data_IF_994686036556
#
_entry.id   IF_994686036556
#
_cell.length_a   1.000
_cell.length_b   1.000
_cell.length_c   1.000
_cell.angle_alpha   90.00
_cell.angle_beta   90.00
_cell.angle_gamma   90.00
#
_symmetry.space_group_name_H-M   'P 1'
#
loop_
_entity.id
_entity.type
_entity.pdbx_description
1 polymer ?
#
# COMPACT_ATOMS: atom_id res chain seq x y z
N UNK A 1 -27.22 -30.11 -8.65
CA UNK A 1 -25.96 -29.92 -7.72
C UNK A 1 -24.76 -29.75 -8.14
N UNK A 2 -24.34 -28.62 -8.59
CA UNK A 2 -23.12 -28.41 -8.62
C UNK A 2 -22.68 -27.55 -7.73
N UNK A 3 -21.18 -28.38 -6.76
CA UNK A 3 -20.78 -27.68 -5.66
C UNK A 3 -20.10 -26.23 -6.49
N UNK A 4 -20.45 -25.29 -5.71
CA UNK A 4 -18.84 -24.04 -5.69
C UNK A 4 -18.00 -24.39 -4.39
N UNK A 5 -17.19 -24.70 -5.18
CA UNK A 5 -15.52 -24.89 -3.92
C UNK A 5 -15.25 -23.79 -4.83
N UNK A 6 -16.22 -22.73 -4.44
CA UNK A 6 -15.49 -21.17 -3.99
C UNK A 6 -14.94 -21.08 -2.76
N UNK A 7 -13.46 -21.09 -2.32
CA UNK A 7 -13.35 -20.94 -0.68
C UNK A 7 -11.75 -21.78 -0.76
N UNK A 8 -10.83 -20.94 -0.88
CA UNK A 8 -9.16 -21.48 -0.31
C UNK A 8 -9.31 -20.15 0.79
N UNK A 9 -9.97 -20.64 1.90
CA UNK A 9 -9.85 -19.77 3.32
C UNK A 9 -9.83 -21.02 4.50
N UNK A 10 -8.28 -21.18 4.35
CA UNK A 10 -7.81 -22.27 5.39
C UNK A 10 -6.18 -21.33 5.21
N UNK A 11 -6.07 -20.33 5.23
CA UNK A 11 -4.52 -20.19 6.02
C UNK A 11 -3.79 -19.37 7.41
N UNK A 12 -3.95 -20.71 8.62
CA UNK A 12 -3.20 -20.40 10.10
C UNK A 12 -1.83 -19.87 9.64
N UNK A 13 -1.30 -19.91 8.32
CA UNK A 13 0.13 -18.93 8.12
C UNK A 13 -0.42 -18.43 6.69
N UNK A 14 0.17 -16.99 6.73
CA UNK A 14 0.14 -16.30 5.49
C UNK A 14 1.39 -16.78 4.71
N UNK A 15 1.16 -18.13 4.25
CA UNK A 15 2.97 -18.21 3.27
C UNK A 15 2.38 -17.74 2.09
N UNK A 16 3.08 -16.71 1.61
CA UNK A 16 3.80 -15.59 0.77
C UNK A 16 5.38 -16.18 0.00
N UNK A 17 5.63 -17.36 0.58
CA UNK A 17 6.63 -18.53 -0.36
C UNK A 17 6.82 -18.44 -1.61
N UNK A 18 7.56 -17.40 -2.06
CA UNK A 18 7.29 -17.78 -3.71
C UNK A 18 8.01 -18.86 -4.60
N UNK A 19 8.93 -19.44 -3.28
CA UNK A 19 9.13 -20.45 -4.20
C UNK A 19 8.36 -21.79 -3.92
N UNK A 20 7.42 -21.66 -2.82
CA UNK A 20 5.57 -22.53 -2.96
C UNK A 20 4.80 -22.20 -3.92
N UNK A 21 4.68 -20.50 -4.41
CA UNK A 21 3.45 -20.00 -5.27
C UNK A 21 4.11 -21.16 -6.83
N UNK A 22 5.07 -21.09 -7.14
CA UNK A 22 5.88 -21.66 -8.28
C UNK A 22 5.34 -22.75 -8.45
N UNK A 23 5.11 -23.76 -7.96
CA UNK A 23 4.74 -24.89 -7.94
C UNK A 23 3.42 -25.16 -8.22
N UNK A 24 2.65 -24.09 -8.17
CA UNK A 24 0.81 -24.19 -8.25
C UNK A 24 0.66 -22.92 -9.53
N UNK A 25 1.54 -22.55 -9.89
CA UNK A 25 1.24 -20.90 -10.79
C UNK A 25 0.14 -21.07 -11.15
N UNK A 26 0.04 -22.42 -12.46
CA UNK A 26 -1.30 -22.68 -13.23
C UNK A 26 -2.23 -22.50 -12.74
N UNK A 27 -2.81 -23.46 -11.49
CA UNK A 27 -3.57 -23.65 -10.67
C UNK A 27 -4.13 -22.39 -10.02
N UNK A 28 -3.41 -21.63 -9.73
CA UNK A 28 -4.18 -20.78 -9.40
C UNK A 28 -3.79 -19.61 -10.24
N UNK A 29 -3.35 -19.74 -11.33
CA UNK A 29 -3.31 -18.48 -12.44
C UNK A 29 -5.33 -18.01 -12.57
N UNK A 30 -6.08 -18.44 -12.66
CA UNK A 30 -7.31 -17.61 -12.76
C UNK A 30 -8.11 -17.01 -11.40
N UNK A 31 -7.21 -17.56 -10.76
CA UNK A 31 -7.96 -17.10 -9.36
C UNK A 31 -7.08 -15.26 -8.98
N UNK A 32 -8.34 -15.08 -8.20
CA UNK A 32 -7.76 -13.46 -7.72
C UNK A 32 -7.57 -13.91 -5.89
N UNK A 33 -6.26 -13.32 -6.20
CA UNK A 33 -5.42 -13.46 -4.80
C UNK A 33 -5.41 -11.92 -3.89
N UNK A 34 -6.03 -12.14 -2.69
CA UNK A 34 -5.80 -11.25 -1.59
C UNK A 34 -4.27 -10.84 -0.90
N UNK A 35 -3.87 -10.07 -1.39
CA UNK A 35 -1.99 -9.48 -1.27
C UNK A 35 -2.21 -8.41 -0.07
N UNK A 36 -1.17 -8.10 0.63
CA UNK A 36 -1.11 -7.01 1.63
C UNK A 36 -0.25 -5.71 0.52
N UNK A 37 0.78 -6.38 -0.50
CA UNK A 37 1.59 -5.57 -1.34
C UNK A 37 1.97 -6.27 -2.55
N UNK A 38 2.08 -5.80 -3.18
CA UNK A 38 3.10 -6.34 -4.35
C UNK A 38 4.85 -6.11 -4.20
N UNK A 39 5.05 -5.84 -2.86
CA UNK A 39 6.77 -5.02 -2.64
C UNK A 39 7.83 -6.57 -2.58
N UNK A 40 8.01 -6.33 -3.19
CA UNK A 40 9.45 -7.46 -3.12
C UNK A 40 9.69 -8.64 -4.42
N UNK A 41 8.20 -8.62 -5.10
CA UNK A 41 7.90 -10.01 -6.03
C UNK A 41 8.33 -9.40 -7.69
N UNK A 42 8.24 -7.61 -7.39
CA UNK A 42 8.28 -7.70 -9.31
C UNK A 42 10.15 -7.45 -9.44
N UNK A 43 10.99 -7.25 -8.14
CA UNK A 43 12.24 -7.06 -8.37
C UNK A 43 12.94 -7.88 -9.14
N UNK A 44 12.32 -9.38 -8.95
CA UNK A 44 13.30 -10.49 -9.60
C UNK A 44 13.60 -10.08 -11.18
N UNK A 45 11.94 -9.93 -11.58
CA UNK A 45 12.10 -9.47 -12.92
C UNK A 45 13.30 -8.89 -13.89
N UNK A 46 13.72 -7.36 -13.31
CA UNK A 46 14.10 -6.84 -13.84
C UNK A 46 15.50 -6.60 -13.82
N UNK A 47 16.27 -7.67 -13.17
CA UNK A 47 17.61 -8.04 -12.99
C UNK A 47 18.01 -9.41 -13.87
N UNK A 48 16.50 -9.93 -14.31
CA UNK A 48 17.17 -10.87 -15.62
C UNK A 48 17.51 -10.26 -17.15
N UNK A 49 17.68 -9.26 -16.97
CA UNK A 49 17.98 -8.22 -18.28
C UNK A 49 19.20 -8.79 -19.24
N UNK A 50 20.04 -9.80 -18.59
CA UNK A 50 21.28 -10.29 -19.39
C UNK A 50 20.84 -10.81 -20.58
N UNK A 51 19.51 -10.85 -21.05
CA UNK A 51 18.83 -11.70 -22.53
C UNK A 51 18.25 -10.20 -23.19
N UNK A 52 18.78 -10.44 -24.39
CA UNK A 52 18.38 -9.62 -25.52
C UNK A 52 16.83 -9.90 -25.99
N UNK A 53 16.11 -9.85 -24.96
CA UNK A 53 14.48 -9.89 -25.61
C UNK A 53 14.12 -8.73 -24.68
N UNK A 54 13.75 -7.65 -25.14
CA UNK A 54 12.92 -6.36 -24.06
C UNK A 54 11.11 -6.62 -24.47
N UNK A 55 10.41 -8.03 -24.22
CA UNK A 55 9.37 -8.49 -24.42
C UNK A 55 8.61 -9.35 -23.48
N UNK A 56 9.54 -9.77 -22.55
CA UNK A 56 9.16 -10.43 -21.38
C UNK A 56 8.78 -9.71 -20.02
N UNK A 57 7.98 -9.31 -19.62
CA UNK A 57 7.07 -9.49 -18.18
C UNK A 57 7.35 -10.72 -17.71
N UNK A 58 7.44 -11.01 -16.80
CA UNK A 58 7.53 -12.54 -15.70
C UNK A 58 6.17 -12.25 -15.38
N UNK A 59 5.06 -12.64 -15.31
CA UNK A 59 3.73 -12.94 -14.32
C UNK A 59 4.25 -13.29 -13.23
N UNK A 60 5.41 -12.72 -12.09
CA UNK A 60 5.91 -13.43 -11.22
C UNK A 60 4.45 -13.03 -10.11
N UNK A 61 3.55 -14.03 -10.11
CA UNK A 61 2.44 -14.95 -9.33
C UNK A 61 1.64 -14.17 -8.54
N UNK A 62 1.48 -12.80 -9.07
CA UNK A 62 0.39 -11.80 -8.59
C UNK A 62 0.93 -10.55 -9.91
N UNK A 63 -0.60 -9.78 -9.94
CA UNK A 63 -1.10 -9.37 -11.02
C UNK A 63 -1.65 -7.77 -10.48
N UNK A 64 -1.27 -6.96 -10.48
CA UNK A 64 -2.44 -5.78 -10.68
C UNK A 64 -3.63 -5.70 -11.32
N UNK A 65 -3.50 -6.46 -12.61
CA UNK A 65 -4.81 -6.27 -13.19
C UNK A 65 -5.77 -7.33 -12.66
N UNK A 66 -5.61 -8.27 -12.06
CA UNK A 66 -6.74 -9.52 -11.24
C UNK A 66 -6.63 -9.34 -10.19
N UNK A 67 -5.56 -9.07 -9.40
CA UNK A 67 -5.38 -9.32 -8.20
C UNK A 67 -5.72 -8.11 -7.00
N UNK A 68 -6.04 -8.40 -5.80
CA UNK A 68 -6.59 -6.77 -5.13
C UNK A 68 -5.43 -6.77 -3.48
N UNK A 69 -5.01 -5.80 -3.92
CA UNK A 69 -4.23 -4.83 -2.35
C UNK A 69 -5.56 -4.53 -1.16
N UNK A 70 -5.19 -5.79 -0.25
CA UNK A 70 -6.00 -5.35 0.76
C UNK A 70 -4.97 -4.38 1.80
N UNK A 71 -5.54 -3.48 2.30
CA UNK A 71 -4.97 -2.53 3.22
C UNK A 71 -4.20 -2.59 5.02
N UNK A 72 -3.16 -2.92 4.94
CA UNK A 72 -2.94 -3.49 6.71
C UNK A 72 -3.93 -3.03 7.41
N UNK A 73 -4.03 -3.35 8.60
CA UNK A 73 -4.88 -2.53 9.58
C UNK A 73 -3.87 -1.78 10.24
N UNK A 74 -4.53 -0.43 10.78
CA UNK A 74 -3.90 0.19 11.42
C UNK A 74 -4.25 0.01 12.52
N UNK A 75 -3.00 0.23 13.71
CA UNK A 75 -2.81 0.43 15.05
C UNK A 75 -2.53 1.32 15.89
N UNK A 76 -3.03 2.96 15.14
CA UNK A 76 -3.39 3.81 15.99
C UNK A 76 -5.03 4.25 15.82
N UNK A 77 -5.67 4.50 17.24
CA UNK A 77 -7.05 4.72 17.18
C UNK A 77 -7.37 6.28 15.78
N UNK A 78 -8.80 5.74 15.56
CA UNK A 78 -8.86 7.04 14.59
C UNK A 78 -9.31 8.21 15.07
N UNK A 79 -8.55 9.23 14.81
CA UNK A 79 -8.70 10.96 15.30
C UNK A 79 -10.25 11.28 14.36
N UNK A 80 -11.09 11.43 15.36
CA UNK A 80 -12.53 12.43 14.67
C UNK A 80 -11.76 13.99 14.12
N UNK A 81 -11.87 14.29 12.94
CA UNK A 81 -11.82 15.67 12.39
C UNK A 81 -12.09 16.96 13.37
N UNK A 82 -12.96 17.09 13.78
CA UNK A 82 -13.18 17.96 14.89
C UNK A 82 -12.36 18.04 16.44
N UNK A 83 -11.28 16.78 16.73
CA UNK A 83 -10.54 16.87 17.51
C UNK A 83 -9.14 17.14 17.20
N UNK A 84 -8.76 17.66 15.97
CA UNK A 84 -7.68 17.79 14.70
C UNK A 84 -7.08 19.32 15.76
N UNK A 85 -5.83 19.00 16.16
CA UNK A 85 -5.39 20.12 16.56
C UNK A 85 -4.05 21.08 15.86
N UNK A 86 -4.25 21.94 15.89
CA UNK A 86 -2.71 22.84 15.31
C UNK A 86 -1.54 21.87 15.22
N UNK A 87 -0.36 21.23 14.30
CA UNK A 87 0.52 21.10 14.48
C UNK A 87 2.08 21.72 14.21
N UNK A 88 2.79 21.07 15.04
CA UNK A 88 4.02 22.79 15.50
C UNK A 88 5.12 21.54 14.56
N UNK A 89 5.25 20.31 14.48
CA UNK A 89 6.04 19.62 13.77
C UNK A 89 5.56 19.72 12.36
N UNK A 90 7.02 19.81 11.16
CA UNK A 90 6.52 19.70 9.73
C UNK A 90 6.33 18.52 9.06
N UNK A 91 7.41 17.41 9.65
CA UNK A 91 7.12 16.04 9.51
C UNK A 91 8.03 15.05 10.21
N UNK A 92 7.15 14.05 10.62
CA UNK A 92 7.20 13.02 11.15
C UNK A 92 7.84 11.58 10.32
N UNK A 93 8.61 10.52 11.15
CA UNK A 93 8.81 9.49 10.66
C UNK A 93 9.57 8.66 11.89
N UNK A 94 8.88 7.72 12.03
CA UNK A 94 9.29 6.15 12.84
C UNK A 94 9.07 4.88 12.24
N UNK A 95 10.13 4.50 12.75
CA UNK A 95 10.44 3.08 11.66
C UNK A 95 12.41 3.11 11.89
N UNK A 96 12.65 2.06 11.81
CA UNK A 96 14.00 1.53 11.82
C UNK A 96 14.36 1.52 10.23
N UNK A 97 15.74 2.45 10.88
CA UNK A 97 16.45 3.21 10.08
C UNK A 97 16.88 2.43 8.91
N UNK A 98 17.52 0.75 9.25
CA UNK A 98 18.30 0.22 8.12
C UNK A 98 17.06 -0.98 7.81
N UNK A 99 17.21 -1.41 6.47
CA UNK A 99 16.00 -2.87 5.89
C UNK A 99 16.68 -3.25 4.86
N UNK A 100 16.92 -4.54 4.88
CA UNK A 100 17.28 -5.19 3.69
C UNK A 100 16.22 -5.35 2.68
N UNK A 101 17.14 -5.15 1.37
CA UNK A 101 16.76 -4.94 -0.09
C UNK A 101 15.77 -3.63 -0.22
N UNK A 102 15.08 -2.87 0.48
CA UNK A 102 14.43 -1.79 -0.24
C UNK A 102 15.02 -0.52 0.86
N UNK A 103 15.90 -0.25 1.88
CA UNK A 103 16.62 -0.29 2.67
C UNK A 103 17.27 1.91 2.20
N UNK A 104 17.75 1.16 1.09
CA UNK A 104 18.71 2.33 0.87
C UNK A 104 18.00 3.64 0.33
N UNK A 105 16.89 3.75 -0.06
CA UNK A 105 16.49 5.03 -0.56
C UNK A 105 15.76 5.86 1.32
N UNK A 106 15.39 5.28 2.52
CA UNK A 106 14.74 5.41 3.62
C UNK A 106 16.60 5.74 4.47
N UNK A 107 17.31 4.85 4.29
CA UNK A 107 18.78 5.47 4.74
C UNK A 107 19.15 7.15 4.40
N UNK A 108 19.23 6.83 2.49
CA UNK A 108 19.59 8.41 2.75
C UNK A 108 18.76 9.55 2.95
N UNK A 109 16.97 9.00 2.81
CA UNK A 109 16.21 10.08 3.35
C UNK A 109 16.88 10.51 4.88
N UNK A 110 17.34 9.01 5.85
CA UNK A 110 17.21 9.60 6.90
C UNK A 110 18.49 10.78 7.15
N UNK A 111 19.53 10.36 6.66
CA UNK A 111 20.71 11.04 6.37
C UNK A 111 20.74 12.59 6.13
N UNK A 112 19.58 12.99 5.45
CA UNK A 112 19.12 14.51 4.55
C UNK A 112 18.04 15.11 5.72
N UNK A 113 17.54 13.84 6.60
CA UNK A 113 16.12 14.59 7.18
C UNK A 113 16.06 14.91 8.60
N UNK A 114 17.31 14.31 9.25
CA UNK A 114 17.60 14.00 10.51
C UNK A 114 17.64 15.47 11.46
N UNK A 115 18.56 16.13 10.55
CA UNK A 115 18.79 17.61 11.41
C UNK A 115 17.90 18.63 10.29
N UNK A 116 17.00 18.61 10.15
CA UNK A 116 15.72 19.82 9.10
C UNK A 116 14.92 20.13 10.13
N UNK A 117 14.84 21.67 10.18
CA UNK A 117 13.99 21.91 11.39
C UNK A 117 12.76 21.64 11.37
N UNK A 118 12.35 21.39 12.41
CA UNK A 118 10.46 20.42 12.24
C UNK A 118 10.54 19.37 11.91
N UNK A 119 11.88 18.15 11.23
CA UNK A 119 11.71 17.33 10.83
C UNK A 119 11.90 16.18 12.53
N UNK A 120 11.10 15.47 12.44
CA UNK A 120 11.43 14.11 13.68
C UNK A 120 11.58 12.85 12.98
N UNK A 121 12.47 12.11 12.99
CA UNK A 121 13.27 11.02 12.37
C UNK A 121 13.55 10.21 13.75
N UNK A 122 12.46 8.84 14.16
CA UNK A 122 12.92 8.15 15.51
C UNK A 122 12.98 6.39 14.74
N UNK A 123 13.79 6.02 15.66
CA UNK A 123 13.24 4.21 15.35
C UNK A 123 12.41 3.76 16.19
N UNK A 124 11.57 3.06 15.45
CA UNK A 124 10.13 2.58 15.81
C UNK A 124 10.84 0.89 16.10
N UNK A 125 9.63 0.69 17.80
CA UNK A 125 9.81 -0.24 18.47
C UNK A 125 8.48 -0.88 18.78
N UNK A 126 7.98 -2.11 18.37
CA UNK A 126 6.91 -2.67 18.41
C UNK A 126 6.20 -2.98 19.66
N UNK A 127 6.08 -1.47 21.03
CA UNK A 127 5.70 -1.92 22.10
C UNK A 127 4.76 -0.59 22.35
N UNK A 128 3.93 -0.97 23.59
CA UNK A 128 3.16 -0.05 23.91
C UNK A 128 4.00 1.46 24.25
N UNK A 129 4.51 1.69 24.42
CA UNK A 129 5.58 3.04 24.05
C UNK A 129 5.82 3.53 23.07
N UNK A 130 6.16 2.67 22.50
CA UNK A 130 6.27 2.98 20.62
C UNK A 130 4.94 3.35 19.92
N UNK A 131 3.97 2.99 20.37
CA UNK A 131 2.54 3.34 20.11
C UNK A 131 2.03 4.76 20.01
N UNK A 132 2.41 5.06 21.55
CA UNK A 132 2.09 6.15 21.80
C UNK A 132 2.82 7.37 21.48
N UNK A 133 4.16 7.38 21.34
CA UNK A 133 5.08 8.36 20.52
C UNK A 133 4.96 8.27 19.24
N UNK A 134 4.12 7.33 18.55
CA UNK A 134 3.84 7.13 17.30
C UNK A 134 2.18 8.22 17.06
N UNK A 135 1.45 8.06 18.32
CA UNK A 135 0.12 8.76 18.26
C UNK A 135 0.40 10.26 18.73
N UNK A 136 1.46 10.64 19.18
CA UNK A 136 2.16 11.79 19.74
C UNK A 136 2.48 12.15 18.31
N UNK A 137 3.74 11.74 17.85
CA UNK A 137 4.54 12.31 16.65
C UNK A 137 3.20 12.48 15.68
N UNK A 138 2.27 11.78 15.24
CA UNK A 138 1.66 11.87 13.91
C UNK A 138 0.39 12.90 14.06
N UNK A 139 0.36 12.85 15.46
CA UNK A 139 -0.77 13.80 15.48
C UNK A 139 -0.75 15.49 15.82
N UNK A 140 0.88 15.52 16.12
CA UNK A 140 1.18 16.79 16.23
C UNK A 140 2.50 17.49 15.08
N UNK A 141 2.42 16.29 13.92
CA UNK A 141 3.56 16.72 12.80
C UNK A 141 2.25 17.66 11.26
N UNK A 142 2.50 17.97 10.73
CA UNK A 142 2.13 18.47 9.60
C UNK A 142 1.78 17.20 8.49
N UNK A 143 2.61 16.64 8.26
CA UNK A 143 3.09 15.41 7.30
C UNK A 143 3.73 14.39 7.89
N UNK A 144 3.75 12.83 7.47
CA UNK A 144 3.90 11.60 7.69
C UNK A 144 5.02 11.11 6.37
N UNK A 145 5.83 10.94 6.73
CA UNK A 145 7.00 10.35 5.91
C UNK A 145 6.92 8.85 5.31
N UNK A 146 6.71 8.36 3.86
CA UNK A 146 6.13 6.94 3.87
C UNK A 146 7.29 6.70 2.43
N UNK A 147 8.30 6.82 2.63
CA UNK A 147 9.39 5.92 1.67
C UNK A 147 8.67 4.97 1.26
N UNK A 148 8.38 4.37 -0.07
CA UNK A 148 8.39 2.80 -0.54
C UNK A 148 9.12 2.19 0.09
N UNK A 149 9.00 0.93 0.86
CA UNK A 149 9.94 0.05 0.87
C UNK A 149 9.88 -1.43 0.79
N UNK A 150 10.24 -2.36 0.92
CA UNK A 150 9.74 -3.71 1.07
C UNK A 150 8.47 -3.92 0.34
N UNK A 151 7.83 -3.52 1.48
CA UNK A 151 5.96 -3.47 2.31
C UNK A 151 5.01 -1.79 1.50
N UNK A 152 5.11 -1.18 0.27
CA UNK A 152 4.92 0.16 0.00
C UNK A 152 3.65 0.75 0.51
N UNK A 153 2.64 -0.47 1.14
CA UNK A 153 1.40 -0.09 2.25
C UNK A 153 1.42 -0.54 3.31
N UNK A 154 2.56 -0.47 3.93
CA UNK A 154 2.64 -0.99 5.47
C UNK A 154 1.79 -0.55 6.59
N UNK A 155 1.51 -0.76 7.66
CA UNK A 155 0.92 -0.08 8.55
C UNK A 155 0.60 1.44 8.68
N UNK A 156 1.70 2.13 8.69
CA UNK A 156 2.36 3.23 9.03
C UNK A 156 1.46 4.44 7.78
N UNK A 157 1.43 3.96 6.58
CA UNK A 157 0.26 4.33 5.91
C UNK A 157 -1.07 4.91 6.34
N UNK A 158 -1.51 3.51 6.77
CA UNK A 158 -3.01 3.69 7.36
C UNK A 158 -2.94 4.43 8.77
N UNK A 159 -2.22 4.06 9.63
CA UNK A 159 -1.65 4.47 11.02
C UNK A 159 -1.71 6.30 10.49
N UNK A 160 -1.36 7.13 9.71
CA UNK A 160 -1.32 7.44 9.41
C UNK A 160 -3.02 8.80 8.92
N UNK A 161 -3.05 8.16 8.12
CA UNK A 161 -4.81 8.31 7.63
C UNK A 161 -5.39 8.42 8.42
N UNK A 162 -5.34 7.69 9.75
CA UNK A 162 -5.78 7.37 10.81
C UNK A 162 -5.88 8.59 11.78
N UNK A 163 -4.77 9.31 11.88
CA UNK A 163 -4.01 10.37 12.51
C UNK A 163 -4.40 11.69 11.88
N UNK A 164 -5.00 11.74 10.87
CA UNK A 164 -5.23 12.66 9.53
C UNK A 164 -3.28 13.71 9.68
N UNK A 165 -2.61 12.54 9.75
CA UNK A 165 -1.26 12.92 9.47
C UNK A 165 -1.20 12.93 7.99
N UNK A 166 -0.95 13.65 7.00
CA UNK A 166 -0.66 13.65 5.03
C UNK A 166 0.31 12.94 5.19
N UNK A 167 -0.01 11.67 4.22
CA UNK A 167 1.20 11.29 3.39
C UNK A 167 2.06 11.84 2.91
N UNK A 168 3.39 11.67 2.84
CA UNK A 168 4.64 12.23 1.62
C UNK A 168 4.63 11.26 1.49
N UNK A 169 4.36 10.12 0.34
CA UNK A 169 4.33 8.99 -0.25
C UNK A 169 5.80 9.31 -1.28
N UNK A 170 6.85 8.91 -1.03
CA UNK A 170 8.31 9.15 -1.73
C UNK A 170 8.25 7.31 -2.42
N UNK A 171 7.56 7.56 -3.58
CA UNK A 171 7.51 6.52 -4.69
C UNK A 171 8.06 7.09 -6.24
N UNK A 172 8.13 5.88 -7.01
CA UNK A 172 8.60 6.29 -8.78
C UNK A 172 7.41 5.34 -9.38
N UNK A 173 7.11 4.32 -8.74
CA UNK A 173 5.98 3.95 -8.97
C UNK A 173 5.20 2.56 -7.59
N UNK A 174 4.38 3.40 -7.42
CA UNK A 174 3.35 2.13 -5.91
C UNK A 174 1.79 2.32 -6.58
N UNK A 175 1.75 0.86 -5.96
CA UNK A 175 0.25 0.66 -5.71
C UNK A 175 -0.50 0.50 -4.43
N UNK A 176 -1.92 0.91 -4.79
CA UNK A 176 -2.45 1.35 -3.32
C UNK A 176 -3.62 0.41 -3.24
N UNK A 177 -4.43 0.58 -2.00
CA UNK A 177 -5.55 -0.06 -2.17
C UNK A 177 -6.58 0.37 -2.84
N UNK A 178 -7.30 -0.16 -2.97
CA UNK A 178 -8.70 0.36 -3.29
C UNK A 178 -8.39 1.90 -4.49
N UNK A 179 -7.47 1.23 -5.26
CA UNK A 179 -7.48 2.60 -6.32
C UNK A 179 -8.66 2.27 -7.61
N UNK A 180 -9.32 3.52 -7.93
CA UNK A 180 -10.20 3.71 -8.68
C UNK A 180 -11.42 3.64 -7.98
N UNK A 181 -11.28 3.30 -6.27
CA UNK A 181 -12.37 3.75 -5.54
C UNK A 181 -12.00 4.89 -4.43
N UNK A 182 -10.42 4.85 -4.31
CA UNK A 182 -9.81 6.13 -3.06
C UNK A 182 -9.23 6.79 -4.16
N UNK A 183 -8.99 7.68 -4.44
CA UNK A 183 -8.22 8.67 -5.18
C UNK A 183 -7.21 9.22 -4.20
N UNK A 184 -5.93 8.65 -3.86
CA UNK A 184 -5.07 9.16 -2.73
C UNK A 184 -4.28 10.48 -3.13
N UNK A 185 -4.59 10.87 -4.36
CA UNK A 185 -4.21 12.18 -4.76
C UNK A 185 -5.19 13.66 -4.03
N UNK A 186 -5.65 13.73 -3.17
CA UNK A 186 -6.68 13.89 -2.71
C UNK A 186 -6.44 14.41 -1.41
N UNK A 187 -5.34 13.84 -1.18
CA UNK A 187 -5.24 13.51 0.64
C UNK A 187 -3.82 13.33 0.90
N UNK A 188 -3.03 12.62 -0.40
CA UNK A 188 -1.58 12.78 0.09
C UNK A 188 -0.63 13.51 -0.93
N UNK A 189 0.74 13.45 -0.66
CA UNK A 189 1.42 13.86 -1.60
C UNK A 189 2.74 13.31 -1.72
N UNK A 190 2.62 13.23 -3.28
CA UNK A 190 3.48 11.95 -4.40
C UNK A 190 4.70 12.67 -4.35
N UNK A 191 5.90 11.66 -4.03
CA UNK A 191 7.36 12.55 -4.15
C UNK A 191 8.24 11.54 -5.16
N UNK A 192 8.39 11.75 -6.33
CA UNK A 192 9.75 11.14 -7.08
C UNK A 192 11.00 10.80 -6.44
N UNK A 193 11.57 9.63 -6.08
CA UNK A 193 12.38 9.13 -5.21
C UNK A 193 13.47 10.13 -5.79
N UNK A 194 13.83 10.60 -6.67
CA UNK A 194 14.58 11.17 -7.48
C UNK A 194 14.82 12.70 -6.83
N UNK A 195 13.76 13.32 -6.27
CA UNK A 195 13.48 14.60 -6.34
C UNK A 195 13.50 14.53 -4.54
N UNK A 196 12.88 12.98 -3.71
CA UNK A 196 12.83 13.44 -2.34
C UNK A 196 14.52 13.38 -1.72
N UNK A 197 15.77 12.82 -3.08
CA UNK A 197 16.49 12.14 -2.09
C UNK A 197 17.63 13.48 -2.75
N UNK A 198 17.18 15.05 -3.12
CA UNK A 198 18.11 16.10 -3.42
C UNK A 198 18.30 16.52 -1.81
N UNK A 199 19.27 17.27 -1.62
CA UNK A 199 19.62 18.07 -0.61
C UNK A 199 18.06 19.36 -0.64
N UNK A 200 17.36 19.54 1.42
CA UNK A 200 16.51 19.97 1.76
C UNK A 200 15.22 20.18 0.23
N UNK A 201 15.33 19.83 -1.08
CA UNK A 201 14.06 19.71 -1.58
C UNK A 201 13.02 19.56 -0.94
N UNK A 202 12.74 18.50 -0.36
CA UNK A 202 11.76 17.57 0.10
C UNK A 202 11.11 18.61 0.83
N UNK A 203 11.74 19.45 1.89
CA UNK A 203 11.73 19.86 3.00
C UNK A 203 10.52 21.34 2.21
N UNK A 204 11.18 21.86 1.52
CA UNK A 204 11.18 23.16 0.75
C UNK A 204 9.53 22.83 -0.23
N UNK A 205 9.88 21.78 -0.39
CA UNK A 205 8.43 21.33 -1.57
C UNK A 205 7.28 21.26 -0.58
N UNK A 206 7.65 20.19 0.71
CA UNK A 206 5.90 20.06 1.69
C UNK A 206 5.76 21.50 2.53
N UNK A 207 6.39 22.66 2.82
CA UNK A 207 6.48 24.02 3.22
C UNK A 207 5.42 24.76 2.64
N UNK A 208 6.01 24.38 1.21
CA UNK A 208 5.31 25.14 0.08
C UNK A 208 3.57 25.06 -0.17
N UNK A 209 2.97 23.93 0.46
CA UNK A 209 1.96 23.82 0.95
C UNK A 209 0.94 24.73 1.95
N UNK A 210 -0.21 25.56 1.46
CA UNK A 210 -0.59 26.52 2.56
C UNK A 210 -1.37 25.38 3.44
N UNK A 211 -1.88 26.55 4.21
CA UNK A 211 -3.04 26.47 5.32
C UNK A 211 -3.92 25.83 5.00
N UNK A 212 -4.30 25.88 3.73
CA UNK A 212 -5.67 25.74 3.10
C UNK A 212 -5.71 25.00 2.32
N UNK A 213 -4.89 24.13 1.53
CA UNK A 213 -4.49 23.09 1.52
C UNK A 213 -4.52 21.81 1.74
N UNK A 214 -3.61 21.99 2.87
CA UNK A 214 -3.63 20.98 4.13
C UNK A 214 -4.93 20.80 5.02
N UNK A 215 -5.74 21.90 5.22
CA UNK A 215 -7.04 21.15 6.03
C UNK A 215 -7.92 20.78 4.63
N UNK A 216 -7.69 20.75 3.15
CA UNK A 216 -8.53 19.89 2.75
C UNK A 216 -8.08 18.77 2.35
N UNK A 217 -6.76 18.21 2.29
CA UNK A 217 -6.12 16.78 2.61
C UNK A 217 -6.40 16.71 3.75
N UNK A 218 -6.79 17.28 4.83
CA UNK A 218 -7.35 16.01 5.95
C UNK A 218 -8.69 16.18 5.71
N UNK A 219 -9.45 16.96 5.48
CA UNK A 219 -10.87 16.71 5.53
C UNK A 219 -11.35 15.56 4.69
N UNK A 220 -10.80 15.85 2.86
CA UNK A 220 -10.60 14.03 1.95
C UNK A 220 -10.18 13.09 2.91
N UNK A 221 -9.10 13.13 3.90
CA UNK A 221 -8.60 11.99 4.28
C UNK A 221 -9.58 11.29 5.31
N UNK A 222 -10.39 12.27 6.21
CA UNK A 222 -11.35 11.66 7.32
C UNK A 222 -12.44 11.61 6.63
N UNK A 223 -12.83 11.72 5.50
CA UNK A 223 -14.13 10.86 4.61
C UNK A 223 -13.24 9.58 3.84
N UNK A 224 -12.28 8.94 3.66
CA UNK A 224 -11.32 8.22 3.22
C UNK A 224 -11.33 7.35 4.65
N UNK A 225 -11.18 7.35 6.00
CA UNK A 225 -10.43 6.84 7.33
C UNK A 225 -11.46 5.29 7.35
N UNK A 226 -12.83 5.48 7.33
CA UNK A 226 -13.62 4.18 7.80
C UNK A 226 -13.42 3.21 6.58
N UNK A 227 -12.82 3.25 5.15
CA UNK A 227 -12.30 2.49 3.69
C UNK A 227 -11.29 1.77 4.68
N UNK A 228 -10.49 2.12 5.58
CA UNK A 228 -9.52 1.18 5.86
C UNK A 228 -9.65 0.29 7.51
N UNK A 229 -10.91 0.72 7.86
CA UNK A 229 -11.39 -0.17 9.03
C UNK A 229 -11.65 -1.53 9.13
N UNK A 230 -11.02 -2.04 9.68
CA UNK A 230 -11.15 -4.04 9.86
C UNK A 230 -12.37 -4.10 10.89
N UNK A 231 -13.30 -4.28 10.69
CA UNK A 231 -14.73 -4.58 11.93
C UNK A 231 -15.19 -5.73 11.39
N UNK A 232 -15.06 -6.64 12.18
CA UNK A 232 -15.90 -7.92 12.28
C UNK A 232 -16.86 -8.72 13.04
N UNK A 233 -17.70 -7.55 13.89
CA UNK A 233 -18.61 -8.27 14.33
C UNK A 233 -18.69 -9.38 15.39
N UNK A 234 -17.76 -9.32 16.26
CA UNK A 234 -17.90 -10.52 17.24
C UNK A 234 -17.27 -9.60 18.38
N UNK A 235 -17.44 -10.64 19.36
CA UNK A 235 -17.06 -9.70 20.50
C UNK A 235 -15.65 -9.80 20.76
N UNK A 236 -15.20 -8.67 20.74
CA UNK A 236 -13.65 -8.46 20.21
C UNK A 236 -13.12 -7.65 19.01
N UNK A 237 -14.42 -7.77 17.71
CA UNK A 237 -14.35 -6.68 16.86
C UNK A 237 -15.96 -6.20 16.65
N UNK A 238 -16.03 -4.85 17.02
CA UNK A 238 -17.11 -3.70 17.61
C UNK A 238 -18.01 -3.72 16.36
N UNK A 239 -19.03 -4.48 16.16
CA UNK A 239 -20.25 -4.11 15.50
C UNK A 239 -20.72 -4.72 13.97
N UNK A 240 -21.01 -4.79 13.62
CA UNK A 240 -22.08 -5.17 12.12
C UNK A 240 -21.05 -4.36 11.07
N UNK A 241 -20.42 -5.19 9.77
CA UNK A 241 -19.56 -5.00 9.21
C UNK A 241 -19.78 -4.06 8.90
N UNK A 242 -19.20 -2.34 8.69
CA UNK A 242 -19.33 -1.00 8.50
C UNK A 242 -19.10 -1.47 6.53
N UNK A 243 -20.69 -0.62 6.03
CA UNK A 243 -20.94 -0.79 4.65
C UNK A 243 -19.69 -0.47 3.86
N UNK A 244 -18.66 0.72 4.44
CA UNK A 244 -17.82 1.13 3.60
C UNK A 244 -16.55 0.51 4.68
N UNK A 245 -16.54 -0.39 5.40
CA UNK A 245 -15.37 -0.70 5.99
C UNK A 245 -14.70 -1.65 4.64
N UNK A 246 -13.16 -1.82 5.30
CA UNK A 246 -12.22 -2.83 4.65
C UNK A 246 -12.71 -3.98 3.78
N UNK A 247 -13.43 -4.92 4.85
CA UNK A 247 -13.84 -5.65 4.29
C UNK A 247 -14.71 -5.79 2.96
N UNK A 248 -16.09 -5.03 3.23
CA UNK A 248 -16.53 -4.46 2.06
C UNK A 248 -15.75 -4.04 0.87
N UNK A 249 -15.20 -3.47 0.95
CA UNK A 249 -14.54 -2.51 0.51
C UNK A 249 -13.15 -3.68 -0.79
N UNK A 250 -12.71 -4.56 0.04
CA UNK A 250 -11.83 -5.76 -0.77
C UNK A 250 -12.86 -6.83 -1.48
N UNK A 251 -14.03 -6.66 -0.86
CA UNK A 251 -14.97 -7.72 -1.89
C UNK A 251 -15.94 -7.05 -2.83
N UNK A 252 -16.19 -5.69 -2.92
CA UNK A 252 -16.22 -4.56 -3.98
C UNK A 252 -15.04 -4.31 -5.23
N UNK A 253 -13.64 -4.41 -4.55
CA UNK A 253 -12.72 -4.41 -5.72
C UNK A 253 -12.92 -6.07 -6.20
N UNK A 254 -12.82 -7.04 -5.31
CA UNK A 254 -12.80 -8.64 -6.24
C UNK A 254 -14.23 -8.67 -7.53
N UNK A 255 -15.01 -8.04 -6.66
CA UNK A 255 -16.03 -7.56 -7.82
C UNK A 255 -15.76 -7.42 -9.02
N UNK A 256 -14.99 -6.01 -8.71
CA UNK A 256 -15.09 -4.93 -10.22
C UNK A 256 -13.62 -6.04 -11.28
N UNK A 257 -13.24 -6.89 -10.31
CA UNK A 257 -12.34 -6.94 -10.91
C UNK A 257 -12.54 -8.81 -12.06
N UNK A 258 -13.61 -9.09 -11.31
CA UNK A 258 -13.91 -10.71 -12.05
C UNK A 258 -14.64 -10.40 -13.37
N UNK A 259 -14.62 -9.54 -14.63
CA UNK A 259 -15.14 -9.56 -15.49
C UNK A 259 -13.58 -9.66 -16.70
N UNK A 260 -13.14 -9.15 -16.33
CA UNK A 260 -11.75 -9.39 -16.70
C UNK A 260 -11.14 -10.40 -16.80
N UNK A 261 -10.88 -10.93 -15.52
CA UNK A 261 -10.63 -12.60 -15.30
C UNK A 261 -11.65 -13.86 -15.90
N UNK A 262 -13.26 -13.47 -15.69
CA UNK A 262 -14.15 -14.16 -16.64
C UNK A 262 -13.94 -14.01 -18.35
N UNK A 263 -13.36 -12.78 -18.68
CA UNK A 263 -12.93 -12.80 -20.30
C UNK A 263 -11.96 -13.63 -20.67
N UNK A 264 -10.50 -13.69 -19.74
CA UNK A 264 -8.90 -13.91 -20.07
C UNK A 264 -9.11 -15.59 -19.95
N UNK A 265 -10.22 -16.46 -19.14
CA UNK A 265 -10.57 -17.88 -19.08
C UNK A 265 -11.18 -18.37 -19.91
N UNK A 266 -12.76 -17.29 -21.11
CA UNK A 266 -12.86 -17.69 -22.35
C UNK A 266 -12.10 -17.24 -23.12
N UNK A 267 -11.27 -16.32 -23.33
CA UNK A 267 -10.21 -16.33 -24.18
C UNK A 267 -8.96 -17.32 -24.08
N UNK A 268 -8.40 -18.06 -23.12
CA UNK A 268 -7.92 -18.65 -22.89
C UNK A 268 -8.88 -20.34 -23.62
N UNK A 269 -9.47 -20.77 -23.12
CA UNK A 269 -10.36 -22.22 -24.03
C UNK A 269 -10.69 -21.58 -25.60
N UNK A 270 -10.12 -20.85 -26.10
CA UNK A 270 -10.05 -21.02 -27.60
C UNK A 270 -8.68 -21.06 -28.07
N UNK A 271 -7.99 -21.04 -27.51
CA UNK A 271 -6.51 -21.70 -27.55
C UNK A 271 -6.12 -23.25 -28.08
N UNK A 272 -6.09 -23.41 -29.72
CA UNK A 272 -5.40 -24.20 -29.74
C UNK A 272 -4.64 -25.37 -29.07
N UNK A 273 -4.35 -26.46 -28.87
CA UNK A 273 -3.45 -27.17 -28.28
C UNK A 273 -2.15 -27.37 -29.00
N UNK A 274 -1.12 -26.87 -28.35
CA UNK A 274 0.23 -26.73 -28.36
C UNK A 274 1.13 -25.91 -28.99
N UNK A 275 -0.29 -24.44 -29.48
CA UNK A 275 0.36 -23.43 -29.39
C UNK A 275 0.50 -22.21 -28.33
N UNK A 276 1.50 -22.00 -28.26
CA UNK A 276 1.85 -20.93 -27.03
C UNK A 276 1.44 -19.86 -27.89
N UNK A 277 0.99 -18.77 -27.26
CA UNK A 277 0.77 -17.41 -27.28
C UNK A 277 1.61 -16.55 -26.78
N UNK A 278 2.38 -15.59 -27.21
CA UNK A 278 3.23 -14.51 -26.56
C UNK A 278 2.08 -13.96 -25.41
N UNK A 279 2.33 -13.97 -24.27
CA UNK A 279 1.88 -12.90 -23.11
C UNK A 279 1.20 -12.27 -23.30
N UNK A 280 0.66 -11.23 -24.52
CA UNK A 280 0.58 -9.57 -24.58
C UNK A 280 0.65 -8.65 -23.13
N UNK A 281 1.46 -7.80 -23.14
CA UNK A 281 1.57 -6.65 -22.51
C UNK A 281 0.86 -6.03 -22.27
N UNK A 282 0.08 -6.10 -21.03
CA UNK A 282 -1.04 -5.20 -20.76
C UNK A 282 -0.73 -3.59 -20.40
N UNK A 283 -0.17 -2.96 -21.11
CA UNK A 283 -0.35 -1.75 -20.99
C UNK A 283 0.97 -0.97 -20.36
N UNK A 284 1.44 0.45 -21.17
CA UNK A 284 2.43 0.37 -21.11
C UNK A 284 2.78 2.09 -19.88
#
# INVERSE_FOLDING_TARGET
>A
MCLFSLVMLKLKHCLADPVAMWHVKDEIAPAVLLVVDFGGWYRLDSKSSNCSSSEMIQHTQVSVIKDVIVPYTHLLPTLHLSENQKRHNLLYFKGAKHRHRGGLVREKLWDLLINEPGVIMEEGFPNATGREQSIQGMRTSEFCLHPAGDTPTSCRLFDAIQSLCIPVIVSDNIELPFEGMVDYTEFSVFVAVGDALKPSWLVNHIQSFSKQQKDMFRQNMARAQPMFVYDNGHPGGIGPVPLDGAVNNIWKKVHQKLPIIKEAIIREKRKPPGVLVPRRCQCT
#
